data_IF_606761341982
#
_entry.id   IF_606761341982
#
_cell.length_a   1.000
_cell.length_b   1.000
_cell.length_c   1.000
_cell.angle_alpha   90.00
_cell.angle_beta   90.00
_cell.angle_gamma   90.00
#
_symmetry.space_group_name_H-M   'P 1'
#
loop_
_entity.id
_entity.type
_entity.pdbx_description
1 polymer ?
#
# COMPACT_ATOMS: atom_id res chain seq x y z
N UNK A 1 13.81 8.52 -14.53
CA UNK A 1 13.27 9.61 -14.00
C UNK A 1 14.26 11.07 -13.38
N UNK A 2 13.74 12.02 -13.54
CA UNK A 2 14.48 13.15 -12.82
C UNK A 2 13.68 12.76 -11.65
N UNK A 3 14.53 13.46 -10.18
CA UNK A 3 14.02 13.17 -9.05
C UNK A 3 12.98 14.03 -8.52
N UNK A 4 12.39 14.92 -9.59
CA UNK A 4 11.49 16.04 -9.46
C UNK A 4 9.84 14.87 -9.83
N UNK A 5 10.13 14.32 -11.13
CA UNK A 5 9.20 13.57 -11.55
C UNK A 5 9.04 12.37 -10.25
N UNK A 6 10.03 11.62 -9.81
CA UNK A 6 9.62 10.94 -8.51
C UNK A 6 9.06 11.16 -7.23
N UNK A 7 9.53 12.68 -7.66
CA UNK A 7 8.90 13.08 -5.82
C UNK A 7 6.96 13.64 -6.01
N UNK A 8 7.14 13.92 -7.79
CA UNK A 8 6.14 14.38 -8.04
C UNK A 8 4.57 13.11 -8.38
N UNK A 9 5.18 11.75 -8.67
CA UNK A 9 4.02 10.54 -8.49
C UNK A 9 4.27 10.02 -7.57
N UNK A 10 5.13 10.17 -6.48
CA UNK A 10 5.10 9.92 -5.24
C UNK A 10 3.16 10.06 -4.57
N UNK A 11 2.40 9.01 -4.28
CA UNK A 11 1.26 9.16 -3.46
C UNK A 11 1.50 9.75 -2.50
N UNK A 12 2.47 9.02 -1.56
CA UNK A 12 2.55 9.24 -0.02
C UNK A 12 2.83 10.28 0.15
N UNK A 13 4.01 11.21 -0.77
CA UNK A 13 4.21 12.64 -0.85
C UNK A 13 3.18 13.45 -0.56
N UNK A 14 1.89 13.02 -1.83
CA UNK A 14 0.53 14.20 -2.10
C UNK A 14 -0.44 13.00 -0.86
N UNK A 15 -0.37 12.73 -0.02
CA UNK A 15 -1.20 12.36 0.87
C UNK A 15 -2.05 12.93 1.81
N UNK A 16 -2.15 14.36 1.66
CA UNK A 16 -2.98 15.55 2.02
C UNK A 16 -4.10 16.13 1.12
N UNK A 17 -3.04 15.41 -0.22
CA UNK A 17 -4.41 15.78 -1.22
C UNK A 17 -5.39 15.07 -1.51
N UNK A 18 -5.00 13.56 -1.05
CA UNK A 18 -6.46 12.36 -1.19
C UNK A 18 -7.57 12.87 -0.37
N UNK A 19 -8.39 13.43 -0.61
CA UNK A 19 -9.95 13.43 0.16
C UNK A 19 -10.33 12.00 0.48
N UNK A 20 -11.00 11.19 -1.16
CA UNK A 20 -11.59 9.93 -1.02
C UNK A 20 -10.99 8.72 0.16
N UNK A 21 -11.81 8.36 0.83
CA UNK A 21 -11.22 7.03 1.84
C UNK A 21 -10.86 5.74 0.87
N UNK A 22 -9.64 5.18 1.36
CA UNK A 22 -8.92 4.23 0.88
C UNK A 22 -9.41 3.28 1.67
N UNK A 23 -9.54 2.20 1.61
CA UNK A 23 -9.32 0.39 1.17
C UNK A 23 -8.14 -0.03 0.30
N UNK A 24 -7.04 -0.78 1.32
CA UNK A 24 -6.04 -1.18 1.06
C UNK A 24 -5.82 -2.74 1.25
N UNK A 25 -5.22 -3.54 0.63
CA UNK A 25 -5.05 -4.67 0.43
C UNK A 25 -3.33 -5.15 0.50
N UNK A 26 -3.16 -5.57 1.34
CA UNK A 26 -1.51 -6.33 1.23
C UNK A 26 -1.22 -8.11 1.75
N UNK A 27 -0.32 -8.59 1.28
CA UNK A 27 0.07 -9.50 1.58
C UNK A 27 1.75 -9.69 2.17
N UNK A 28 2.20 -10.58 3.35
CA UNK A 28 2.68 -10.49 3.86
C UNK A 28 4.04 -10.51 3.68
N UNK A 29 4.40 -11.72 2.18
CA UNK A 29 4.89 -12.21 1.35
C UNK A 29 5.07 -11.65 0.52
N UNK A 30 4.28 -10.49 -0.20
CA UNK A 30 4.73 -10.07 -1.59
C UNK A 30 5.89 -9.72 -1.83
N UNK A 31 6.25 -10.63 -2.98
CA UNK A 31 7.71 -10.66 -3.87
C UNK A 31 7.92 -9.16 -5.00
N UNK A 32 6.97 -8.43 -5.12
CA UNK A 32 6.50 -7.70 -6.00
C UNK A 32 6.51 -5.88 -5.71
N UNK A 33 5.35 -5.57 -4.29
CA UNK A 33 5.93 -4.53 -3.26
C UNK A 33 5.61 -4.44 -1.96
N UNK A 34 6.97 -4.26 -1.82
CA UNK A 34 6.63 -4.32 -0.51
C UNK A 34 5.50 -3.58 0.57
N UNK A 35 5.16 -4.34 1.10
CA UNK A 35 3.80 -4.12 2.29
C UNK A 35 3.99 -2.84 2.92
N UNK A 36 5.34 -2.92 3.37
CA UNK A 36 5.64 -1.29 4.54
C UNK A 36 5.03 -0.18 4.11
N UNK A 37 5.08 0.24 2.93
CA UNK A 37 4.94 1.35 2.15
C UNK A 37 3.20 1.27 2.49
N UNK A 38 2.67 0.39 2.66
CA UNK A 38 1.09 0.38 2.80
C UNK A 38 1.14 0.96 4.24
N UNK A 39 2.18 0.37 5.57
CA UNK A 39 2.06 1.23 6.87
C UNK A 39 2.43 2.67 6.57
N UNK A 40 3.47 2.72 6.03
CA UNK A 40 3.35 4.59 5.97
C UNK A 40 2.53 5.17 5.89
N UNK A 41 2.02 5.00 4.78
CA UNK A 41 0.56 5.80 4.11
C UNK A 41 -0.37 5.21 5.18
N UNK A 42 -0.66 4.73 5.92
CA UNK A 42 -1.62 4.76 6.72
C UNK A 42 -0.97 5.26 8.18
N UNK A 43 -0.06 5.19 8.49
CA UNK A 43 0.78 6.21 9.38
C UNK A 43 0.40 7.93 9.22
N UNK A 44 0.47 7.81 8.29
CA UNK A 44 0.52 9.57 7.45
C UNK A 44 -0.86 10.01 7.58
N UNK A 45 -1.80 8.50 7.03
CA UNK A 45 -3.20 8.63 6.78
C UNK A 45 -3.93 9.64 8.25
N UNK A 46 -3.20 8.40 9.20
CA UNK A 46 -3.82 8.71 10.73
C UNK A 46 -3.04 9.93 11.05
N UNK A 47 -2.11 10.45 11.24
CA UNK A 47 -1.59 11.35 11.76
C UNK A 47 -2.33 13.14 11.23
N UNK A 48 -3.01 13.15 9.60
CA UNK A 48 -3.66 14.08 9.35
C UNK A 48 -5.44 13.49 9.33
N UNK A 49 -5.47 12.38 10.36
CA UNK A 49 -6.73 12.23 10.29
C UNK A 49 -8.08 12.54 9.05
N UNK A 50 -7.24 11.19 8.43
CA UNK A 50 -8.14 10.87 7.31
C UNK A 50 -8.04 9.18 7.11
N UNK A 51 -9.18 9.07 6.26
CA UNK A 51 -9.83 7.29 6.62
C UNK A 51 -8.99 6.88 5.45
N UNK A 52 -8.36 5.56 5.53
CA UNK A 52 -7.64 4.60 5.66
C UNK A 52 -7.60 3.44 6.19
N UNK A 53 -8.65 2.40 5.36
CA UNK A 53 -8.68 0.80 5.84
C UNK A 53 -7.61 -0.07 5.67
N UNK A 54 -6.82 -0.40 6.38
CA UNK A 54 -5.69 -1.58 5.80
C UNK A 54 -6.24 -3.32 5.98
N UNK A 55 -6.03 -4.06 5.41
CA UNK A 55 -6.34 -5.29 5.00
C UNK A 55 -4.96 -6.25 4.98
N UNK A 56 -4.23 -6.89 5.80
CA UNK A 56 -3.00 -7.60 5.75
C UNK A 56 -3.19 -8.80 5.94
N UNK A 57 -3.11 -9.54 4.61
CA UNK A 57 -2.97 -11.29 4.58
C UNK A 57 -1.76 -11.78 5.19
N UNK A 58 -1.63 -12.77 6.02
CA UNK A 58 -0.81 -13.01 6.36
C UNK A 58 -0.41 -14.36 5.65
N UNK A 59 0.97 -14.50 5.32
CA UNK A 59 1.05 -15.72 4.41
C UNK A 59 0.82 -15.59 2.98
N UNK A 60 0.95 -14.83 2.57
CA UNK A 60 0.00 -14.17 1.18
C UNK A 60 0.93 -13.41 0.09
N UNK A 61 0.89 -13.87 -0.94
CA UNK A 61 1.71 -12.92 -1.75
C UNK A 61 1.16 -12.46 -2.63
N UNK A 62 2.03 -11.37 -3.55
CA UNK A 62 0.71 -10.10 -4.30
C UNK A 62 -0.34 -10.55 -4.90
N UNK A 63 -0.95 -11.37 -5.51
CA UNK A 63 -1.67 -12.00 -5.67
C UNK A 63 -3.16 -11.93 -5.08
N UNK A 64 -2.99 -12.40 -3.65
CA UNK A 64 -3.55 -12.83 -2.99
C UNK A 64 -4.32 -14.31 -2.72
N UNK A 65 -3.84 -15.17 -3.88
CA UNK A 65 -4.58 -15.76 -4.59
C UNK A 65 -3.27 -17.30 -2.89
N UNK A 66 -4.37 -18.57 -2.90
CA UNK A 66 -3.36 -19.41 -2.65
C UNK A 66 -3.31 -19.87 -4.25
N UNK A 67 -2.03 -20.04 -4.38
CA UNK A 67 -1.17 -21.03 -5.55
C UNK A 67 -1.99 -22.25 -5.45
N UNK A 68 -3.07 -23.19 -6.87
CA UNK A 68 -3.12 -23.99 -6.34
C UNK A 68 -2.21 -24.90 -6.84
N UNK A 69 -1.86 -25.97 -5.96
CA UNK A 69 -0.07 -26.78 -6.50
C UNK A 69 -0.93 -27.56 -7.39
N UNK A 70 -0.84 -27.66 -8.27
CA UNK A 70 -0.80 -28.93 -9.33
C UNK A 70 -0.23 -30.24 -8.59
N UNK A 71 -1.13 -30.79 -8.88
CA UNK A 71 -0.12 -32.36 -8.57
C UNK A 71 0.46 -32.66 -9.91
#
# INVERSE_FOLDING_TARGET
MLPEEYMANSPMLQAQKIKTPLLVAFGTNDDIIEWHQGIEMFIIKRIIEKPYIMFVYDDKNHSLEKKLQKK
#
